data_IF_818961660372
#
_entry.id   IF_818961660372
#
_cell.length_a   1.000
_cell.length_b   1.000
_cell.length_c   1.000
_cell.angle_alpha   90.00
_cell.angle_beta   90.00
_cell.angle_gamma   90.00
#
_symmetry.space_group_name_H-M   'P 1'
#
loop_
_entity.id
_entity.type
_entity.pdbx_description
1 polymer ?
#
# COMPACT_ATOMS: atom_id res chain seq x y z
N UNK A 1 7.83 7.32 12.17
CA UNK A 1 6.46 8.11 11.86
C UNK A 1 6.22 8.33 10.53
N UNK A 2 5.42 8.21 9.71
CA UNK A 2 4.96 8.67 8.29
C UNK A 2 5.18 10.29 8.07
N UNK A 3 5.54 10.70 7.06
CA UNK A 3 5.99 11.72 6.71
C UNK A 3 4.80 12.12 5.73
N UNK A 4 4.57 13.45 5.73
CA UNK A 4 3.46 14.35 5.32
C UNK A 4 3.16 13.66 3.83
N UNK A 5 4.10 13.32 2.80
CA UNK A 5 4.20 12.93 1.44
C UNK A 5 3.49 11.65 1.96
N UNK A 6 3.98 10.41 2.76
CA UNK A 6 3.23 9.34 2.79
C UNK A 6 1.54 9.43 3.06
N UNK A 7 1.39 10.48 3.76
CA UNK A 7 0.69 10.51 4.80
C UNK A 7 -0.89 10.82 3.36
N UNK A 8 0.08 11.91 2.68
CA UNK A 8 -1.08 12.59 1.44
C UNK A 8 -1.31 11.84 0.52
N UNK A 9 -0.06 10.53 0.20
CA UNK A 9 -0.48 9.66 -0.82
C UNK A 9 -1.73 8.34 -0.35
N UNK A 10 -1.20 8.55 0.89
CA UNK A 10 -2.66 7.15 1.19
C UNK A 10 -4.03 8.12 1.36
N UNK A 11 -4.16 9.37 1.42
CA UNK A 11 -5.55 10.16 1.31
C UNK A 11 -6.14 9.84 0.13
N UNK A 12 -4.67 10.06 -1.24
CA UNK A 12 -5.29 9.93 -2.72
C UNK A 12 -5.69 8.43 -3.18
N UNK A 13 -4.98 7.89 -2.28
CA UNK A 13 -5.55 6.20 -2.62
C UNK A 13 -6.66 6.06 -2.03
N UNK A 14 -7.15 6.64 -0.46
CA UNK A 14 -8.33 6.00 -0.10
C UNK A 14 -9.38 6.97 -0.87
N UNK A 15 -9.01 8.06 -1.22
CA UNK A 15 -9.77 8.83 -1.59
C UNK A 15 -10.40 8.19 -3.25
N UNK A 16 -9.38 7.67 -3.76
CA UNK A 16 -9.96 7.14 -5.38
C UNK A 16 -10.37 5.57 -5.19
N UNK A 17 -9.98 4.99 -4.56
CA UNK A 17 -10.15 3.76 -4.57
C UNK A 17 -11.36 2.85 -3.34
N UNK A 18 -11.29 3.81 -2.21
CA UNK A 18 -12.12 3.56 -0.88
C UNK A 18 -11.62 1.87 -0.71
N UNK A 19 -10.58 2.16 -0.44
CA UNK A 19 -9.93 0.51 0.11
C UNK A 19 -10.50 0.02 1.63
N UNK A 20 -10.02 -1.00 1.50
CA UNK A 20 -10.32 -1.59 3.03
C UNK A 20 -9.42 -1.20 4.08
N UNK A 21 -7.89 -1.34 3.68
CA UNK A 21 -7.20 -1.07 4.36
C UNK A 21 -5.85 -0.56 3.28
N UNK A 22 -4.91 0.44 3.90
CA UNK A 22 -3.94 0.74 3.41
C UNK A 22 -2.33 0.46 4.14
N UNK A 23 -1.77 -0.14 4.26
CA UNK A 23 -0.34 -0.47 4.79
C UNK A 23 0.43 0.50 4.27
N UNK A 24 1.95 0.98 5.02
CA UNK A 24 3.01 1.14 4.43
C UNK A 24 4.25 0.05 4.85
N UNK A 25 4.70 -0.68 3.98
CA UNK A 25 5.77 -1.76 4.51
C UNK A 25 7.06 -1.30 3.83
N UNK A 26 8.16 -2.18 4.20
CA UNK A 26 10.02 -2.20 3.23
C UNK A 26 10.06 -0.83 4.09
N UNK A 27 11.27 -0.10 3.39
CA UNK A 27 12.51 0.47 4.35
C UNK A 27 11.68 1.59 5.36
N UNK A 28 10.72 2.32 4.90
CA UNK A 28 9.98 3.37 5.66
C UNK A 28 8.91 3.49 6.69
N UNK A 29 8.68 1.32 6.66
CA UNK A 29 7.91 1.42 7.56
C UNK A 29 9.00 0.71 8.90
N UNK A 30 10.15 -0.36 8.47
CA UNK A 30 10.55 -0.81 9.70
C UNK A 30 11.75 -0.98 9.12
N UNK A 31 12.74 -0.46 8.15
CA UNK A 31 13.94 0.15 8.01
C UNK A 31 14.33 0.84 8.09
N UNK A 32 15.83 1.22 7.25
CA UNK A 32 16.58 2.38 7.44
C UNK A 32 16.63 3.00 6.05
N UNK A 33 15.15 4.03 6.11
CA UNK A 33 15.67 4.33 4.37
C UNK A 33 16.53 5.48 4.25
N UNK A 34 16.85 5.57 2.79
CA UNK A 34 18.27 5.94 2.42
C UNK A 34 17.55 6.96 1.29
N UNK A 35 18.18 7.94 0.49
CA UNK A 35 17.73 8.58 -0.04
C UNK A 35 17.48 8.14 -1.50
N UNK A 36 17.67 6.93 -1.39
CA UNK A 36 17.21 6.19 -2.73
C UNK A 36 16.06 5.19 -2.49
N UNK A 37 15.69 5.23 -1.15
CA UNK A 37 14.61 4.55 -0.89
C UNK A 37 13.41 4.60 -1.35
N UNK A 38 12.36 4.02 -1.72
CA UNK A 38 11.20 3.75 -2.23
C UNK A 38 10.14 3.56 -1.67
N UNK A 39 9.00 4.38 -1.49
CA UNK A 39 7.60 4.02 -0.79
C UNK A 39 6.83 2.73 -1.35
N UNK A 40 6.93 2.18 -0.33
CA UNK A 40 5.90 0.79 -0.51
C UNK A 40 4.65 0.69 0.23
N UNK A 41 3.71 0.43 -0.22
CA UNK A 41 2.20 0.59 -0.10
C UNK A 41 1.58 -0.60 -0.38
N UNK A 42 1.13 -1.54 0.33
CA UNK A 42 -0.19 -2.31 0.01
C UNK A 42 -1.00 -1.78 0.73
N UNK A 43 -2.36 -2.16 -0.92
CA UNK A 43 -3.76 -1.69 -0.38
C UNK A 43 -4.34 -3.28 -0.03
N UNK A 44 -5.14 -2.98 0.30
CA UNK A 44 -6.31 -4.43 0.55
C UNK A 44 -7.60 -3.39 0.12
N UNK A 45 -8.54 -4.18 -1.09
CA UNK A 45 -9.75 -3.69 -1.14
C UNK A 45 -10.55 -5.14 -1.04
N UNK A 46 -11.79 -4.81 -1.11
CA UNK A 46 -12.65 -5.81 -0.65
C UNK A 46 -12.84 -6.65 -2.09
N UNK A 47 -13.68 -7.80 -1.74
CA UNK A 47 -13.35 -8.86 -2.70
C UNK A 47 -14.38 -8.96 -3.86
N UNK A 48 -15.04 -7.75 -4.01
CA UNK A 48 -15.85 -7.49 -5.73
C UNK A 48 -14.56 -6.91 -6.56
N UNK A 49 -13.88 -6.96 -5.95
CA UNK A 49 -12.94 -5.72 -6.79
C UNK A 49 -12.08 -7.21 -7.37
N UNK A 50 -12.62 -7.73 -8.53
CA UNK A 50 -11.23 -8.74 -9.01
C UNK A 50 -10.81 -8.06 -9.79
N UNK A 51 -10.34 -7.15 -10.72
CA UNK A 51 -9.25 -6.88 -11.60
C UNK A 51 -8.51 -5.77 -10.69
N UNK A 52 -7.28 -6.78 -10.03
CA UNK A 52 -6.48 -6.25 -9.56
C UNK A 52 -5.63 -5.10 -10.00
N UNK A 53 -5.19 -5.54 -11.44
CA UNK A 53 -4.63 -4.42 -12.37
C UNK A 53 -5.63 -2.98 -12.48
N UNK A 54 -6.87 -3.47 -12.87
CA UNK A 54 -7.67 -1.70 -12.97
C UNK A 54 -7.04 -0.90 -11.66
N UNK A 55 -7.48 -1.56 -10.20
CA UNK A 55 -6.94 -0.88 -9.28
C UNK A 55 -5.70 -0.42 -9.00
N UNK A 56 -4.74 -1.19 -9.54
CA UNK A 56 -3.52 -0.83 -9.63
C UNK A 56 -2.89 0.34 -10.30
N UNK A 57 -3.42 0.41 -11.60
CA UNK A 57 -3.49 1.44 -12.41
C UNK A 57 -3.78 2.76 -12.03
N UNK A 58 -5.15 2.84 -11.11
CA UNK A 58 -6.07 3.83 -10.58
C UNK A 58 -4.94 4.26 -9.27
N UNK A 59 -4.63 3.50 -8.91
CA UNK A 59 -3.93 4.00 -7.58
C UNK A 59 -2.77 4.78 -8.02
N UNK A 60 -2.23 4.20 -9.43
CA UNK A 60 -0.70 5.22 -9.71
C UNK A 60 -1.37 6.43 -10.20
N UNK A 61 -1.87 6.10 -10.85
CA UNK A 61 -2.82 7.90 -11.12
C UNK A 61 -2.95 8.94 -10.20
N UNK A 62 -4.11 8.22 -9.12
CA UNK A 62 -4.52 8.83 -8.29
C UNK A 62 -3.14 9.98 -7.01
N UNK A 63 -1.73 8.75 -7.50
CA UNK A 63 -0.48 9.89 -6.56
C UNK A 63 0.51 10.39 -7.15
N UNK A 64 0.11 10.32 -9.04
CA UNK A 64 1.37 11.31 -9.77
C UNK A 64 1.58 12.33 -9.73
N UNK A 65 0.32 13.17 -9.27
CA UNK A 65 0.58 14.51 -8.57
C UNK A 65 1.44 14.94 -7.42
N UNK A 66 1.17 14.01 -6.55
CA UNK A 66 1.76 14.38 -4.98
C UNK A 66 3.55 13.86 -5.00
N UNK A 67 3.76 12.63 -5.59
CA UNK A 67 4.79 11.94 -4.84
C UNK A 67 5.75 12.72 -5.64
N UNK A 68 6.98 12.59 -5.01
CA UNK A 68 8.46 13.23 -5.34
C UNK A 68 9.23 12.19 -5.39
N UNK A 69 9.15 10.95 -4.90
CA UNK A 69 10.05 9.87 -5.44
C UNK A 69 9.67 8.95 -6.03
N UNK A 70 9.79 6.87 -6.20
CA UNK A 70 9.21 6.27 -7.00
C UNK A 70 8.34 5.85 -5.96
N UNK A 71 7.48 5.23 -6.45
CA UNK A 71 6.72 4.42 -5.49
C UNK A 71 6.17 2.95 -5.71
N UNK A 72 6.31 1.83 -4.95
CA UNK A 72 5.39 0.50 -5.60
C UNK A 72 4.56 0.03 -4.51
N UNK A 73 3.26 0.36 -5.55
CA UNK A 73 1.98 -0.50 -5.11
C UNK A 73 1.92 -1.94 -4.96
N UNK A 74 1.17 -2.83 -4.55
CA UNK A 74 0.84 -3.54 -4.38
C UNK A 74 -1.03 -3.61 -4.30
N UNK A 75 -1.54 -4.52 -4.89
CA UNK A 75 -2.99 -4.34 -4.59
C UNK A 75 -3.62 -6.14 -4.23
N UNK A 76 -4.28 -6.51 -3.36
CA UNK A 76 -5.14 -8.05 -2.79
C UNK A 76 -6.04 -7.44 -2.58
N UNK A 77 -6.87 -8.79 -3.09
CA UNK A 77 -8.15 -8.49 -2.10
C UNK A 77 -8.32 -9.04 -0.65
N UNK A 78 -9.29 -8.37 0.12
CA UNK A 78 -9.00 -8.68 1.40
C UNK A 78 -8.93 -11.06 1.74
N UNK A 79 -9.59 -11.37 0.73
CA UNK A 79 -9.61 -12.32 1.18
C UNK A 79 -8.21 -13.27 1.06
N UNK A 80 -7.57 -12.91 -0.13
CA UNK A 80 -6.32 -13.09 -0.72
C UNK A 80 -5.51 -12.77 0.36
N UNK A 81 -5.71 -11.87 0.64
CA UNK A 81 -4.63 -10.93 1.92
C UNK A 81 -4.45 -11.79 3.12
N UNK A 82 -5.97 -12.29 3.66
CA UNK A 82 -5.97 -13.30 4.99
C UNK A 82 -5.69 -14.36 4.40
N UNK A 83 -5.72 -14.78 3.68
CA UNK A 83 -5.17 -16.09 2.94
C UNK A 83 -3.61 -16.11 3.09
N UNK A 84 -3.21 -14.87 2.31
CA UNK A 84 -2.02 -15.01 1.99
C UNK A 84 -0.92 -14.79 3.48
N UNK A 85 -1.15 -14.08 4.02
CA UNK A 85 -0.43 -13.38 5.36
C UNK A 85 -0.21 -14.87 6.36
N UNK A 86 -0.93 -15.68 6.24
CA UNK A 86 -0.69 -17.18 7.18
C UNK A 86 0.58 -18.12 6.50
N UNK A 87 0.86 -17.25 5.61
CA UNK A 87 2.19 -18.58 4.91
C UNK A 87 3.12 -17.56 4.67
N UNK A 88 4.53 -18.03 4.20
CA UNK A 88 5.59 -17.01 4.19
C UNK A 88 5.37 -16.28 2.31
N UNK A 89 5.18 -15.16 2.64
CA UNK A 89 4.75 -14.13 1.62
C UNK A 89 4.58 -12.56 2.06
N UNK A 90 4.98 -11.72 1.11
CA UNK A 90 4.87 -10.64 1.16
C UNK A 90 3.37 -9.87 2.33
N UNK A 91 2.24 -10.46 1.82
CA UNK A 91 1.65 -10.29 3.15
C UNK A 91 1.51 -10.63 4.06
N UNK A 92 2.37 -11.72 4.75
CA UNK A 92 2.54 -11.89 5.89
C UNK A 92 3.83 -11.00 6.35
N UNK A 93 4.55 -10.50 5.23
CA UNK A 93 5.37 -9.14 5.72
C UNK A 93 4.51 -8.09 6.01
N UNK A 94 3.82 -8.11 5.24
CA UNK A 94 2.91 -6.15 5.60
C UNK A 94 2.20 -6.59 6.98
N UNK A 95 1.74 -8.10 7.25
CA UNK A 95 1.03 -8.12 8.39
C UNK A 95 1.39 -7.74 9.59
N UNK A 96 2.67 -8.26 9.59
CA UNK A 96 3.38 -8.44 10.75
C UNK A 96 4.84 -7.24 11.49
N UNK A 97 4.71 -6.84 9.77
CA UNK A 97 6.13 -5.64 9.93
C UNK A 97 5.55 -3.92 10.15
N UNK A 98 4.09 -4.54 8.73
CA UNK A 98 3.89 -3.22 8.02
C UNK A 98 3.25 -1.68 9.06
N UNK A 99 3.18 -0.78 8.96
CA UNK A 99 2.42 -0.08 9.42
C UNK A 99 1.11 0.19 8.88
N UNK A 100 -0.09 0.05 9.80
CA UNK A 100 -1.41 0.57 9.26
C UNK A 100 -1.40 2.04 9.12
N UNK A 101 -2.10 2.74 7.66
CA UNK A 101 -2.21 3.38 7.38
C UNK A 101 -3.62 3.99 7.85
N UNK A 102 -4.36 3.22 7.12
CA UNK A 102 -5.95 3.34 6.94
C UNK A 102 -6.88 1.75 7.50
N UNK A 103 -7.70 2.09 7.83
CA UNK A 103 -8.44 0.78 8.49
C UNK A 103 -8.46 0.37 9.70
#
# INVERSE_FOLDING_TARGET
MPNEEIMEIKDRIVSQLSPLQVYLFGSYAYGTPGPDSDYDFYIVVDDQHTDWHAQTVKAYKAIRSVRTKPVDILVGTKSNFEKRKAHSSIEQEVAQKGVLLYG
#
